data_IF_213597330833
#
_entry.id   IF_213597330833
#
_cell.length_a   1.000
_cell.length_b   1.000
_cell.length_c   1.000
_cell.angle_alpha   90.00
_cell.angle_beta   90.00
_cell.angle_gamma   90.00
#
_symmetry.space_group_name_H-M   'P 1'
#
loop_
_entity.id
_entity.type
_entity.pdbx_description
1 polymer ?
#
# COMPACT_ATOMS: atom_id res chain seq x y z
N UNK A 1 -20.45 13.93 -6.42
CA UNK A 1 -18.58 14.25 -5.77
C UNK A 1 -18.79 13.79 -4.45
N UNK A 2 -18.77 12.38 -4.45
CA UNK A 2 -18.60 11.85 -2.78
C UNK A 2 -16.97 12.20 -2.22
N UNK A 3 -17.60 13.14 -1.16
CA UNK A 3 -16.21 13.76 -0.59
C UNK A 3 -15.54 12.43 0.46
N UNK A 4 -14.38 11.97 0.08
CA UNK A 4 -13.76 11.15 0.71
C UNK A 4 -13.33 11.33 1.68
N UNK A 5 -13.57 12.73 2.53
CA UNK A 5 -13.36 12.90 3.85
C UNK A 5 -13.84 12.37 5.28
N UNK A 6 -15.22 11.77 4.64
CA UNK A 6 -15.94 11.21 6.01
C UNK A 6 -15.52 9.73 6.00
N UNK A 7 -14.66 8.99 5.22
CA UNK A 7 -13.97 7.35 5.95
C UNK A 7 -12.80 7.42 6.06
N UNK A 8 -12.05 8.91 5.72
CA UNK A 8 -10.51 9.21 6.02
C UNK A 8 -9.30 8.91 7.42
N UNK A 9 -10.52 8.99 8.71
CA UNK A 9 -10.17 9.22 10.23
C UNK A 9 -9.32 7.20 10.21
N UNK A 10 -10.89 6.51 9.89
CA UNK A 10 -10.42 5.24 10.09
C UNK A 10 -9.79 3.98 9.23
N UNK A 11 -9.44 4.79 8.07
CA UNK A 11 -8.63 3.83 7.06
C UNK A 11 -6.96 4.33 7.33
N UNK A 12 -6.65 4.90 8.14
CA UNK A 12 -5.22 5.44 9.02
C UNK A 12 -4.96 4.31 9.68
N UNK A 13 -5.95 3.41 10.03
CA UNK A 13 -5.70 2.17 10.43
C UNK A 13 -4.68 0.92 9.69
N UNK A 14 -3.93 0.46 9.63
CA UNK A 14 -3.09 -0.17 8.54
C UNK A 14 -3.94 -0.97 7.59
N UNK A 15 -3.74 -1.27 6.66
CA UNK A 15 -4.37 -1.99 5.41
C UNK A 15 -4.89 -3.30 6.31
N UNK A 16 -3.98 -4.03 7.09
CA UNK A 16 -4.00 -5.33 8.06
C UNK A 16 -5.22 -5.06 8.79
N UNK A 17 -5.44 -3.63 9.82
CA UNK A 17 -6.02 -3.43 10.44
C UNK A 17 -7.30 -3.50 10.28
N UNK A 18 -7.88 -2.41 9.03
CA UNK A 18 -8.70 -2.49 8.43
C UNK A 18 -9.72 -3.50 7.71
N UNK A 19 -8.56 -4.51 7.03
CA UNK A 19 -9.13 -5.66 6.55
C UNK A 19 -9.76 -6.73 7.39
N UNK A 20 -8.86 -6.85 8.74
CA UNK A 20 -9.16 -7.59 9.91
C UNK A 20 -10.69 -7.25 10.21
N UNK A 21 -10.56 -6.01 10.43
CA UNK A 21 -12.39 -5.52 11.21
C UNK A 21 -13.45 -6.13 10.44
N UNK A 22 -13.39 -7.10 9.02
CA UNK A 22 -14.28 -6.93 7.75
C UNK A 22 -14.31 -8.02 7.59
N UNK A 23 -13.74 -9.23 8.31
CA UNK A 23 -13.47 -10.59 8.08
C UNK A 23 -14.78 -11.43 8.46
N UNK A 24 -15.70 -11.43 7.11
CA UNK A 24 -17.06 -12.52 7.85
C UNK A 24 -16.36 -13.90 8.33
N UNK A 25 -17.34 -14.72 8.90
CA UNK A 25 -16.70 -16.16 9.56
C UNK A 25 -17.41 -17.55 8.48
N UNK A 26 -18.57 -16.56 8.22
CA UNK A 26 -19.67 -17.21 7.24
C UNK A 26 -19.97 -16.61 5.52
N UNK A 27 -20.58 -17.40 4.73
CA UNK A 27 -21.28 -16.61 3.69
C UNK A 27 -22.36 -15.72 4.33
N UNK A 28 -22.86 -16.38 5.05
CA UNK A 28 -24.21 -15.62 5.59
C UNK A 28 -24.01 -14.17 6.86
N UNK A 29 -22.52 -14.31 7.44
CA UNK A 29 -21.93 -12.84 7.75
C UNK A 29 -21.38 -12.00 7.16
N UNK A 30 -20.94 -12.78 5.23
CA UNK A 30 -20.40 -11.30 4.74
C UNK A 30 -22.30 -11.05 4.06
N UNK A 31 -23.15 -11.88 3.59
CA UNK A 31 -24.42 -11.09 2.95
C UNK A 31 -25.13 -9.87 4.20
N UNK A 32 -25.02 -10.59 5.57
CA UNK A 32 -25.49 -9.50 6.66
C UNK A 32 -24.53 -7.88 6.73
N UNK A 33 -23.19 -8.65 6.37
CA UNK A 33 -22.44 -7.48 6.65
C UNK A 33 -22.63 -6.19 5.46
N UNK A 34 -22.77 -6.57 4.12
CA UNK A 34 -23.13 -6.11 2.96
C UNK A 34 -24.39 -5.55 2.72
N UNK A 35 -25.38 -5.94 3.28
CA UNK A 35 -26.85 -5.31 3.39
C UNK A 35 -26.78 -4.50 4.54
N UNK A 36 -25.89 -4.58 5.93
CA UNK A 36 -26.05 -3.29 6.15
C UNK A 36 -24.96 -2.24 6.17
N UNK A 37 -24.04 -2.50 5.14
CA UNK A 37 -23.69 -1.06 4.79
C UNK A 37 -24.15 -0.65 3.81
N UNK A 38 -25.18 -1.65 2.76
CA UNK A 38 -25.89 -0.89 1.92
C UNK A 38 -26.82 0.43 2.38
N UNK A 39 -27.43 -0.56 3.53
CA UNK A 39 -28.53 0.25 4.51
C UNK A 39 -28.22 1.40 4.67
N UNK A 40 -26.90 1.53 5.46
CA UNK A 40 -26.56 2.88 5.80
C UNK A 40 -26.12 3.96 4.52
N UNK A 41 -25.59 3.32 3.56
CA UNK A 41 -25.63 4.02 2.29
C UNK A 41 -26.65 4.87 1.82
N UNK A 42 -27.69 4.17 1.89
CA UNK A 42 -29.30 4.47 1.50
C UNK A 42 -29.99 5.94 2.48
N UNK A 43 -29.47 5.40 3.92
CA UNK A 43 -29.72 6.36 4.59
C UNK A 43 -29.06 7.88 4.10
N UNK A 44 -27.82 7.83 3.80
CA UNK A 44 -26.86 8.88 3.62
C UNK A 44 -26.62 9.36 2.26
N UNK A 45 -27.80 8.80 1.10
CA UNK A 45 -28.16 9.08 0.21
C UNK A 45 -26.70 8.91 -0.94
N UNK A 46 -25.98 8.17 -0.42
CA UNK A 46 -24.81 7.52 -1.48
C UNK A 46 -25.17 6.56 -2.52
N UNK A 47 -24.73 6.89 -3.05
CA UNK A 47 -24.84 5.96 -4.58
C UNK A 47 -23.52 5.42 -5.22
N UNK A 48 -23.62 4.17 -5.35
CA UNK A 48 -22.64 3.16 -5.51
C UNK A 48 -22.22 3.05 -7.10
N UNK A 49 -21.33 3.03 -7.55
CA UNK A 49 -20.54 2.06 -8.75
C UNK A 49 -20.29 0.84 -9.16
N UNK A 50 -21.52 0.27 -9.21
CA UNK A 50 -21.31 -1.13 -9.20
C UNK A 50 -20.38 -1.79 -10.35
N UNK A 51 -20.15 -0.95 -11.44
CA UNK A 51 -18.15 -1.18 -12.51
C UNK A 51 -17.27 -1.51 -11.45
N UNK A 52 -17.40 -0.95 -10.14
CA UNK A 52 -15.93 -0.75 -9.38
C UNK A 52 -16.23 -1.76 -8.27
N UNK A 53 -17.56 -2.60 -8.37
CA UNK A 53 -17.99 -3.01 -6.53
C UNK A 53 -17.45 -4.95 -7.35
N UNK A 54 -16.63 -5.48 -6.22
CA UNK A 54 -16.70 -6.69 -6.35
C UNK A 54 -17.20 -7.55 -4.79
N UNK A 55 -18.11 -8.73 -5.12
CA UNK A 55 -18.88 -9.14 -4.11
C UNK A 55 -18.13 -10.34 -4.19
N UNK A 56 -18.02 -10.78 -2.57
CA UNK A 56 -17.79 -12.56 -2.21
C UNK A 56 -16.67 -12.84 -3.29
N UNK A 57 -16.02 -12.28 -3.10
CA UNK A 57 -14.43 -12.51 -3.75
C UNK A 57 -13.86 -13.10 -2.50
N UNK A 58 -12.97 -14.56 -2.59
CA UNK A 58 -12.06 -15.29 -1.99
C UNK A 58 -10.54 -14.01 -1.71
N UNK A 59 -10.42 -13.25 -2.54
CA UNK A 59 -9.35 -12.49 -3.08
C UNK A 59 -9.57 -11.04 -3.54
N UNK A 60 -9.49 -10.42 -2.86
CA UNK A 60 -9.69 -8.56 -3.50
C UNK A 60 -8.80 -7.70 -3.17
N UNK A 61 -8.82 -6.72 -4.57
CA UNK A 61 -7.82 -5.70 -4.53
C UNK A 61 -8.15 -4.48 -4.15
N UNK A 62 -6.90 -4.20 -2.92
CA UNK A 62 -7.71 -2.89 -1.91
C UNK A 62 -6.19 -2.02 -2.02
N UNK A 63 -6.35 -0.98 -2.24
CA UNK A 63 -5.02 0.08 -2.16
C UNK A 63 -3.85 -0.25 -2.61
N UNK A 64 -3.81 -1.14 -3.73
CA UNK A 64 -2.50 -1.75 -4.20
C UNK A 64 -2.03 -2.84 -3.34
N UNK A 65 -2.69 -3.52 -2.67
CA UNK A 65 -2.75 -4.49 -2.18
C UNK A 65 -3.85 -5.62 -2.42
N UNK A 66 -3.02 -7.56 -2.69
CA UNK A 66 -4.83 -8.17 -2.38
C UNK A 66 -4.20 -8.80 -1.20
N UNK A 67 -5.24 -8.62 -1.10
CA UNK A 67 -6.13 -9.01 0.22
C UNK A 67 -7.30 -10.47 0.48
N UNK A 68 -6.79 -11.53 1.03
CA UNK A 68 -7.61 -12.80 0.82
C UNK A 68 -7.16 -14.18 1.16
N UNK A 69 -8.01 -15.33 1.23
CA UNK A 69 -7.66 -16.37 1.54
C UNK A 69 -5.98 -16.72 2.48
N UNK A 70 -6.47 -15.48 3.26
CA UNK A 70 -5.01 -15.67 4.54
C UNK A 70 -3.62 -15.21 4.45
N UNK A 71 -3.39 -14.53 2.79
CA UNK A 71 -2.43 -13.94 2.45
C UNK A 71 -2.66 -12.61 1.96
N UNK A 72 -1.64 -11.82 2.14
CA UNK A 72 -1.53 -9.71 2.29
C UNK A 72 -0.53 -10.47 1.17
N UNK A 73 -0.21 -9.24 0.25
CA UNK A 73 0.41 -9.40 -0.57
C UNK A 73 0.59 -7.73 -1.27
N UNK A 74 1.53 -7.44 -2.01
CA UNK A 74 1.60 -6.54 -3.02
C UNK A 74 0.78 -6.42 -4.30
N UNK A 75 -0.05 -5.51 -4.33
CA UNK A 75 -0.26 -6.16 -5.92
C UNK A 75 1.06 -5.78 -7.30
N UNK A 76 0.92 -6.95 -8.20
CA UNK A 76 1.89 -7.60 -8.72
C UNK A 76 2.31 -6.39 -10.03
N UNK A 77 0.99 -5.93 -9.97
CA UNK A 77 1.37 -4.43 -11.35
C UNK A 77 2.35 -3.25 -10.52
N UNK A 78 1.84 -2.82 -9.55
CA UNK A 78 2.40 -1.83 -8.57
C UNK A 78 4.04 -2.34 -8.12
N UNK A 79 4.32 -3.82 -7.64
CA UNK A 79 5.63 -4.68 -7.23
C UNK A 79 6.34 -4.42 -8.57
N UNK A 80 5.79 -4.84 -9.86
CA UNK A 80 6.63 -4.78 -11.02
C UNK A 80 6.88 -3.19 -12.01
N UNK A 81 5.74 -2.30 -11.36
CA UNK A 81 6.39 -0.96 -11.71
C UNK A 81 7.15 -0.10 -10.32
N UNK A 82 7.62 -1.08 -9.41
CA UNK A 82 8.87 -0.14 -8.57
C UNK A 82 10.16 -1.12 -9.14
N UNK A 83 10.08 -2.34 -9.55
CA UNK A 83 10.80 -3.18 -10.11
C UNK A 83 11.61 -2.37 -11.48
N UNK A 84 10.64 -2.10 -11.94
CA UNK A 84 11.23 -1.14 -13.50
C UNK A 84 11.74 0.59 -13.13
N UNK A 85 11.59 0.90 -12.02
CA UNK A 85 12.37 2.51 -11.00
C UNK A 85 13.40 2.13 -11.81
N UNK A 86 13.94 3.77 -12.37
CA UNK A 86 15.59 3.85 -12.66
C UNK A 86 16.09 4.17 -11.38
N UNK A 87 17.54 4.34 -11.04
CA UNK A 87 18.15 4.27 -10.29
C UNK A 87 18.04 5.94 -9.91
N UNK A 88 17.56 6.64 -9.18
CA UNK A 88 17.56 7.83 -8.57
C UNK A 88 18.84 9.00 -8.81
N UNK A 89 18.34 9.52 -9.62
CA UNK A 89 19.69 10.81 -9.81
C UNK A 89 19.70 11.98 -8.67
N UNK A 90 18.62 12.30 -8.40
CA UNK A 90 18.32 13.50 -7.68
C UNK A 90 17.79 12.86 -5.89
N UNK A 91 18.52 13.45 -5.19
CA UNK A 91 17.49 13.68 -3.48
C UNK A 91 16.22 13.43 -3.84
N UNK A 92 15.98 14.38 -4.45
CA UNK A 92 13.99 14.46 -4.77
C UNK A 92 13.42 13.44 -5.38
N UNK A 93 14.00 12.40 -6.23
CA UNK A 93 14.01 11.28 -6.44
C UNK A 93 14.15 10.02 -5.21
N UNK A 94 14.81 10.22 -4.76
CA UNK A 94 15.65 9.13 -3.53
C UNK A 94 14.57 9.16 -2.48
N UNK A 95 14.09 10.43 -2.17
CA UNK A 95 12.69 10.38 -1.20
C UNK A 95 11.65 9.80 -1.56
N UNK A 96 11.24 10.07 -3.09
CA UNK A 96 9.64 9.98 -3.05
C UNK A 96 9.87 8.09 -3.54
N UNK A 97 11.22 7.47 -3.81
CA UNK A 97 11.18 5.78 -3.63
C UNK A 97 11.46 5.53 -2.37
N UNK A 98 12.17 5.88 -1.53
CA UNK A 98 12.21 5.39 -0.15
C UNK A 98 10.88 5.78 0.66
N UNK A 99 9.94 6.66 0.28
CA UNK A 99 8.46 6.85 0.43
C UNK A 99 7.69 6.21 0.42
N UNK A 100 7.74 5.39 -0.97
CA UNK A 100 6.93 4.38 -1.67
C UNK A 100 7.72 2.63 -1.51
N UNK A 101 8.88 2.65 -1.43
CA UNK A 101 9.31 1.78 -0.33
C UNK A 101 8.86 1.65 0.97
N UNK A 102 8.82 2.20 1.83
CA UNK A 102 7.99 2.43 2.80
C UNK A 102 6.86 1.94 3.63
N UNK A 103 6.03 2.43 1.96
CA UNK A 103 5.05 1.56 2.24
C UNK A 103 4.41 0.51 1.91
N UNK A 104 5.64 -0.25 1.42
CA UNK A 104 5.71 -1.85 1.20
C UNK A 104 6.85 -2.24 2.13
N UNK A 105 7.05 -1.65 3.22
CA UNK A 105 8.28 -2.16 3.78
C UNK A 105 7.75 -3.36 4.94
N UNK A 106 6.64 -3.88 5.22
CA UNK A 106 6.33 -5.08 5.51
C UNK A 106 6.07 -5.92 4.62
N UNK A 107 6.27 -6.36 3.46
CA UNK A 107 6.98 -7.66 2.91
C UNK A 107 8.26 -7.78 2.64
N UNK A 108 8.91 -6.62 3.25
CA UNK A 108 10.62 -6.74 3.01
C UNK A 108 11.37 -7.01 4.55
N UNK A 109 12.16 -7.96 4.27
CA UNK A 109 12.60 -8.26 5.69
C UNK A 109 13.73 -7.61 5.84
N UNK A 110 14.19 -7.46 7.23
CA UNK A 110 14.45 -6.21 7.59
C UNK A 110 15.24 -4.68 7.13
N UNK A 111 13.42 -4.33 6.29
CA UNK A 111 13.87 -3.33 5.65
C UNK A 111 14.71 -1.82 6.20
N UNK A 112 14.21 -1.73 7.52
CA UNK A 112 15.06 -0.77 8.36
C UNK A 112 16.91 -0.52 7.88
N UNK A 113 17.33 -1.62 7.82
CA UNK A 113 18.86 -2.14 8.02
C UNK A 113 19.39 -1.74 6.53
N UNK A 114 18.39 -2.23 5.34
CA UNK A 114 18.47 -1.94 4.00
C UNK A 114 18.68 -0.79 3.29
N UNK A 115 17.56 0.36 3.90
CA UNK A 115 17.45 1.56 3.65
C UNK A 115 17.97 2.47 4.03
N UNK A 116 19.01 1.95 5.06
CA UNK A 116 19.92 3.22 6.42
C UNK A 116 21.06 3.60 4.85
N UNK A 117 21.55 2.82 4.06
CA UNK A 117 22.36 3.51 3.08
C UNK A 117 21.91 4.31 2.19
N UNK A 118 20.98 3.94 1.86
CA UNK A 118 19.99 5.17 1.42
C UNK A 118 19.44 6.90 1.61
N UNK A 119 19.18 6.71 3.26
CA UNK A 119 18.30 7.14 3.93
C UNK A 119 19.59 8.14 4.40
N UNK A 120 20.82 7.22 4.57
CA UNK A 120 22.42 8.39 4.95
C UNK A 120 22.35 9.67 3.57
N UNK A 121 22.32 8.78 2.10
CA UNK A 121 22.03 9.75 0.60
C UNK A 121 21.54 10.95 1.00
N UNK A 122 19.86 11.01 1.80
CA UNK A 122 19.04 12.10 1.40
C UNK A 122 19.13 13.13 3.23
N UNK A 123 20.65 13.22 3.60
CA UNK A 123 20.64 13.99 5.14
C UNK A 123 21.29 15.03 4.10
N UNK A 124 20.78 16.20 4.95
CA UNK A 124 20.85 17.91 4.34
C UNK A 124 22.72 18.00 4.20
N UNK A 125 23.78 17.15 4.56
CA UNK A 125 25.08 17.61 4.32
C UNK A 125 25.35 17.00 3.33
N UNK A 126 24.44 15.61 2.60
CA UNK A 126 24.79 15.34 1.27
C UNK A 126 24.67 16.12 -0.07
N UNK A 127 25.59 16.22 -0.69
CA UNK A 127 24.99 16.66 -2.43
C UNK A 127 23.55 16.66 -3.08
N UNK A 128 23.47 17.49 -3.81
CA UNK A 128 21.94 16.95 -4.56
C UNK A 128 22.01 15.69 -5.95
N UNK A 129 23.03 16.12 -6.16
CA UNK A 129 23.97 14.62 -6.72
C UNK A 129 24.52 13.69 -5.94
N UNK A 130 23.82 12.66 -5.97
CA UNK A 130 23.99 11.15 -5.20
C UNK A 130 25.23 10.82 -5.21
N UNK A 131 26.01 10.80 -4.78
CA UNK A 131 27.08 9.88 -4.63
C UNK A 131 26.64 8.27 -3.84
N UNK A 132 26.57 7.86 -4.89
CA UNK A 132 26.13 6.31 -5.04
C UNK A 132 27.47 5.34 -4.48
N UNK A 133 27.13 4.91 -3.11
CA UNK A 133 28.37 3.66 -2.95
C UNK A 133 28.23 2.52 -3.51
N UNK A 134 28.67 1.05 -3.44
CA UNK A 134 28.50 -0.03 -3.25
C UNK A 134 27.38 -0.62 -2.51
N UNK A 135 27.20 -0.14 -1.53
CA UNK A 135 26.60 -0.56 -0.05
C UNK A 135 24.83 0.05 -0.60
N UNK A 136 24.75 1.25 -1.17
CA UNK A 136 24.16 1.97 -1.65
C UNK A 136 23.10 1.37 -2.93
N UNK A 137 23.63 0.97 -3.45
CA UNK A 137 23.77 0.14 -5.27
C UNK A 137 22.82 -0.89 -4.84
N UNK A 138 23.71 -1.70 -4.25
CA UNK A 138 23.08 -3.04 -3.07
C UNK A 138 21.65 -2.77 -2.44
N UNK A 139 21.59 -2.30 -1.61
CA UNK A 139 20.17 -1.53 -0.70
C UNK A 139 19.37 -1.50 -1.94
N UNK A 140 19.61 -1.03 -3.45
CA UNK A 140 18.66 -0.27 -4.15
C UNK A 140 17.72 -1.53 -4.86
N UNK A 141 19.05 -2.53 -5.20
CA UNK A 141 18.44 -3.79 -5.85
C UNK A 141 17.51 -4.24 -4.60
N UNK A 142 18.17 -4.80 -3.94
CA UNK A 142 17.65 -5.79 -2.78
C UNK A 142 16.21 -5.07 -1.75
N UNK A 143 15.70 -3.72 -2.24
CA UNK A 143 14.68 -3.53 -2.07
C UNK A 143 13.23 -3.59 -3.57
N UNK A 144 14.21 -3.88 -4.80
CA UNK A 144 13.45 -4.18 -5.74
C UNK A 144 12.84 -5.07 -5.88
N UNK A 145 13.67 -6.42 -5.78
CA UNK A 145 13.71 -7.81 -5.72
C UNK A 145 12.51 -8.54 -4.81
#
# INVERSE_FOLDING_TARGET
MIKYSFFWPEIKKDVREFCQTCKPQSWSDHLLHVDNVFRKWREVGLAVNLEKCAFGQNQVKFLGHILGSGQHSPDPEKAEALRNLSRPSTKKELRSFLGLANYYRDYIPNFSEIVLPLTDLTKIKVSNVLPWSIEAGEAFVKIKD
#
